data_IF_943139365667
#
_entry.id   IF_943139365667
#
_cell.length_a   1.000
_cell.length_b   1.000
_cell.length_c   1.000
_cell.angle_alpha   90.00
_cell.angle_beta   90.00
_cell.angle_gamma   90.00
#
_symmetry.space_group_name_H-M   'P 1'
#
loop_
_entity.id
_entity.type
_entity.pdbx_description
1 polymer ?
#
# COMPACT_ATOMS: atom_id res chain seq x y z
N UNK A 1 -85.58 9.48 30.11
CA UNK A 1 -85.11 10.78 30.73
C UNK A 1 -83.45 9.70 31.59
N UNK A 2 -82.49 10.40 31.02
CA UNK A 2 -81.14 10.55 31.97
C UNK A 2 -80.93 9.04 32.64
N UNK A 3 -79.75 8.63 32.20
CA UNK A 3 -78.49 8.74 32.86
C UNK A 3 -77.14 7.89 31.72
N UNK A 4 -75.99 8.52 31.33
CA UNK A 4 -75.07 8.08 30.43
C UNK A 4 -74.05 7.02 31.40
N UNK A 5 -73.44 5.80 30.40
CA UNK A 5 -72.39 5.85 31.37
C UNK A 5 -71.13 4.82 30.18
N UNK A 6 -69.61 5.64 30.21
CA UNK A 6 -69.55 5.71 28.94
C UNK A 6 -68.36 4.93 29.20
N UNK A 7 -67.84 3.59 28.57
CA UNK A 7 -66.86 2.82 29.06
C UNK A 7 -65.77 3.03 27.77
N UNK A 8 -64.47 3.29 27.87
CA UNK A 8 -63.37 3.27 27.56
C UNK A 8 -62.79 1.80 27.38
N UNK A 9 -62.66 1.87 26.54
CA UNK A 9 -61.24 0.69 26.72
C UNK A 9 -60.04 0.69 26.20
N UNK A 10 -59.29 1.14 26.82
CA UNK A 10 -57.87 1.34 26.62
C UNK A 10 -56.99 0.30 25.90
N UNK A 11 -56.40 -0.04 24.83
CA UNK A 11 -55.41 -0.81 24.50
C UNK A 11 -54.03 -0.58 24.27
N UNK A 12 -53.53 -1.43 25.65
CA UNK A 12 -52.14 -1.17 25.71
C UNK A 12 -51.50 -2.31 24.90
N UNK A 13 -50.38 -1.84 24.13
CA UNK A 13 -49.63 -2.45 23.06
C UNK A 13 -48.46 -2.22 24.13
N UNK A 14 -47.54 -3.31 24.73
CA UNK A 14 -45.93 -3.80 25.35
C UNK A 14 -45.64 -3.76 24.15
N UNK A 15 -44.40 -2.56 23.60
CA UNK A 15 -43.33 -2.82 22.83
C UNK A 15 -42.67 -3.65 23.49
N UNK A 16 -42.18 -4.76 23.35
CA UNK A 16 -40.66 -5.15 23.54
C UNK A 16 -39.70 -4.83 22.72
N UNK A 17 -39.07 -3.68 23.69
CA UNK A 17 -37.67 -3.45 23.42
C UNK A 17 -36.46 -4.58 23.39
N UNK A 18 -36.47 -4.85 22.50
CA UNK A 18 -35.18 -6.03 22.42
C UNK A 18 -33.92 -5.48 21.95
N UNK A 19 -33.32 -5.48 23.23
CA UNK A 19 -32.16 -4.95 24.03
C UNK A 19 -31.40 -5.52 22.60
N UNK A 20 -30.94 -5.30 21.49
CA UNK A 20 -29.72 -5.64 20.42
C UNK A 20 -28.56 -5.65 21.45
N UNK A 21 -28.16 -6.51 21.80
CA UNK A 21 -26.70 -6.88 22.21
C UNK A 21 -25.75 -6.44 21.46
N UNK A 22 -25.02 -5.62 21.14
CA UNK A 22 -24.03 -5.55 20.48
C UNK A 22 -22.99 -6.48 20.30
N UNK A 23 -22.83 -7.49 19.52
CA UNK A 23 -21.66 -8.84 19.11
C UNK A 23 -20.50 -8.12 18.31
N UNK A 24 -20.30 -6.76 19.12
CA UNK A 24 -19.28 -6.03 18.87
C UNK A 24 -18.12 -6.58 19.88
N UNK A 25 -18.19 -7.67 20.89
CA UNK A 25 -16.85 -8.32 21.51
C UNK A 25 -16.47 -9.33 20.62
N UNK A 26 -15.83 -9.47 19.41
CA UNK A 26 -15.83 -10.74 18.42
C UNK A 26 -14.22 -9.93 18.11
N UNK A 27 -13.28 -10.37 17.93
CA UNK A 27 -12.61 -9.52 17.75
C UNK A 27 -12.36 -9.75 16.12
N UNK A 28 -12.18 -8.70 15.42
CA UNK A 28 -12.46 -8.73 13.60
C UNK A 28 -11.16 -9.15 13.30
N UNK A 29 -11.40 -10.29 12.78
CA UNK A 29 -10.14 -11.34 11.97
C UNK A 29 -9.82 -10.28 10.75
N UNK A 30 -8.27 -9.56 10.86
CA UNK A 30 -7.97 -9.62 10.14
C UNK A 30 -7.31 -9.85 8.57
N UNK A 31 -7.98 -9.66 7.67
CA UNK A 31 -7.81 -9.88 6.07
C UNK A 31 -6.63 -10.14 5.70
N UNK A 32 -6.27 -11.06 5.10
CA UNK A 32 -5.01 -11.29 4.36
C UNK A 32 -4.46 -10.20 3.46
N UNK A 33 -2.96 -10.17 3.41
CA UNK A 33 -2.77 -9.36 2.68
C UNK A 33 -3.30 -9.73 0.92
N UNK A 34 -3.47 -8.82 -0.03
CA UNK A 34 -3.55 -9.65 -1.40
C UNK A 34 -3.10 -9.41 -2.63
N UNK A 35 -2.41 -10.21 -3.59
CA UNK A 35 -1.52 -9.89 -4.70
C UNK A 35 -2.55 -9.35 -5.68
N UNK A 36 -2.66 -7.89 -5.63
CA UNK A 36 -3.55 -7.21 -6.85
C UNK A 36 -2.73 -7.43 -7.88
N UNK A 37 -1.60 -7.56 -8.27
CA UNK A 37 -0.95 -7.52 -9.26
C UNK A 37 -0.17 -8.05 -9.98
N UNK A 38 0.56 -8.71 -10.64
CA UNK A 38 1.68 -9.39 -10.95
C UNK A 38 1.98 -9.25 -12.17
N UNK A 39 3.17 -9.51 -12.95
CA UNK A 39 4.11 -9.24 -14.53
C UNK A 39 5.29 -9.86 -14.25
N UNK A 40 5.73 -10.86 -14.77
CA UNK A 40 7.06 -11.24 -14.86
C UNK A 40 7.46 -11.26 -16.80
N UNK A 41 8.58 -11.55 -16.90
CA UNK A 41 9.63 -11.49 -18.10
C UNK A 41 10.48 -12.17 -17.85
N UNK A 42 11.06 -12.76 -19.00
CA UNK A 42 12.41 -13.54 -19.13
C UNK A 42 13.23 -13.35 -20.14
N UNK A 43 14.11 -12.82 -19.98
CA UNK A 43 15.22 -12.87 -21.06
C UNK A 43 16.25 -13.53 -21.52
N UNK A 44 16.46 -14.11 -22.46
CA UNK A 44 18.06 -14.91 -22.89
C UNK A 44 19.40 -13.59 -22.47
N UNK A 45 20.48 -13.88 -21.35
CA UNK A 45 21.30 -13.41 -21.51
C UNK A 45 22.71 -14.73 -21.48
N UNK A 46 23.60 -14.04 -21.18
CA UNK A 46 25.10 -14.81 -21.77
C UNK A 46 25.30 -16.07 -20.33
N UNK A 47 24.74 -15.84 -19.28
CA UNK A 47 25.09 -17.34 -18.61
C UNK A 47 23.26 -17.90 -18.37
N UNK A 48 22.67 -17.86 -19.48
CA UNK A 48 21.19 -18.54 -19.70
C UNK A 48 19.77 -17.67 -19.65
N UNK A 49 18.95 -17.15 -18.72
CA UNK A 49 17.66 -16.65 -18.89
C UNK A 49 17.83 -15.82 -17.32
N UNK A 50 17.27 -14.59 -17.65
CA UNK A 50 17.49 -13.91 -16.46
C UNK A 50 15.40 -13.81 -16.51
N UNK A 51 15.12 -14.04 -15.12
CA UNK A 51 13.85 -14.06 -15.24
C UNK A 51 13.52 -12.57 -14.14
N UNK A 52 12.98 -11.88 -14.65
CA UNK A 52 12.01 -10.35 -13.89
C UNK A 52 10.85 -10.71 -13.32
N UNK A 53 10.83 -10.31 -12.34
CA UNK A 53 9.40 -9.84 -11.64
C UNK A 53 8.73 -8.57 -11.20
N UNK A 54 7.92 -8.24 -11.05
CA UNK A 54 7.17 -6.72 -10.28
C UNK A 54 5.73 -7.28 -9.87
N UNK A 55 5.05 -7.15 -9.01
CA UNK A 55 4.34 -7.61 -8.03
C UNK A 55 3.85 -6.11 -6.87
N UNK A 56 2.33 -6.26 -6.86
CA UNK A 56 1.62 -5.32 -5.88
C UNK A 56 0.59 -5.83 -4.67
N UNK A 57 1.15 -5.57 -3.39
CA UNK A 57 0.15 -6.06 -2.34
C UNK A 57 -0.49 -5.11 -2.01
N UNK A 58 -1.79 -5.56 -1.63
CA UNK A 58 -2.67 -4.50 -1.24
C UNK A 58 -3.08 -4.93 0.49
N UNK A 59 -3.32 -4.17 1.18
CA UNK A 59 -3.32 -4.19 2.97
C UNK A 59 -4.56 -3.66 3.15
N UNK A 60 -5.75 -4.95 3.09
CA UNK A 60 -6.87 -4.09 3.61
C UNK A 60 -7.42 -3.61 4.69
N UNK A 61 -6.32 -4.22 5.53
CA UNK A 61 -6.35 -3.86 7.20
C UNK A 61 -6.22 -2.13 7.41
N UNK A 62 -7.00 -1.36 7.27
CA UNK A 62 -7.47 -0.17 7.86
C UNK A 62 -6.15 0.71 8.71
N UNK A 63 -6.18 -0.59 10.00
CA UNK A 63 -5.59 -0.20 11.03
C UNK A 63 -3.87 -0.56 11.50
N UNK A 64 -3.91 -1.49 10.63
CA UNK A 64 -2.87 -2.48 10.92
C UNK A 64 -1.50 -2.62 9.98
N UNK A 65 -0.49 -2.83 10.12
CA UNK A 65 0.69 -2.67 9.06
C UNK A 65 0.62 -4.32 9.27
N UNK A 66 1.05 -4.68 7.47
CA UNK A 66 1.44 -6.12 7.24
C UNK A 66 2.58 -6.42 7.23
N UNK A 67 3.75 -7.20 7.93
CA UNK A 67 5.08 -6.95 8.56
C UNK A 67 5.59 -8.56 8.11
N UNK A 68 7.01 -8.39 8.26
CA UNK A 68 8.06 -9.58 7.94
C UNK A 68 7.00 -10.77 6.98
N UNK A 69 6.86 -9.48 6.14
CA UNK A 69 6.46 -10.44 4.94
C UNK A 69 7.28 -11.34 4.20
N UNK A 70 7.11 -12.52 3.63
CA UNK A 70 8.42 -12.83 2.52
C UNK A 70 7.75 -13.69 1.42
N UNK A 71 7.89 -12.90 0.10
CA UNK A 71 7.57 -13.56 -1.33
C UNK A 71 7.88 -14.62 -1.23
N UNK A 72 7.52 -15.86 -1.92
CA UNK A 72 8.35 -16.65 -2.33
C UNK A 72 8.05 -16.90 -4.42
N UNK A 73 9.48 -16.42 -4.97
CA UNK A 73 9.21 -16.11 -6.42
C UNK A 73 9.81 -17.68 -7.42
N UNK A 74 8.62 -18.47 -7.95
CA UNK A 74 9.22 -19.78 -8.36
C UNK A 74 9.33 -19.92 -10.01
N UNK A 75 10.20 -20.29 -10.40
CA UNK A 75 9.76 -20.30 -12.15
C UNK A 75 9.93 -21.75 -12.33
N UNK A 76 8.91 -22.38 -13.53
CA UNK A 76 9.25 -23.55 -13.75
C UNK A 76 9.36 -23.51 -15.62
N UNK A 77 10.30 -24.65 -15.70
CA UNK A 77 10.50 -24.86 -17.32
C UNK A 77 9.36 -25.87 -18.17
N UNK A 78 9.38 -26.01 -19.33
CA UNK A 78 8.28 -26.46 -19.86
C UNK A 78 7.78 -28.03 -19.67
N UNK A 79 8.57 -28.86 -18.96
CA UNK A 79 8.12 -29.89 -17.42
C UNK A 79 7.82 -30.26 -17.06
N UNK A 80 7.52 -28.89 -16.55
CA UNK A 80 7.35 -28.14 -15.34
C UNK A 80 7.80 -28.61 -13.84
N UNK A 81 9.27 -28.92 -14.33
CA UNK A 81 10.62 -28.43 -13.22
C UNK A 81 10.58 -27.23 -12.45
N UNK A 82 11.11 -27.40 -11.79
CA UNK A 82 11.51 -25.58 -10.86
C UNK A 82 12.32 -26.03 -10.81
N UNK A 83 12.80 -25.06 -11.71
CA UNK A 83 14.11 -24.17 -11.78
C UNK A 83 15.23 -22.53 -11.63
N UNK A 84 13.68 -22.08 -10.82
CA UNK A 84 14.19 -20.94 -10.19
C UNK A 84 13.33 -21.24 -8.58
N UNK A 85 13.53 -20.64 -7.61
CA UNK A 85 13.57 -20.69 -6.32
C UNK A 85 13.96 -19.73 -5.66
N UNK A 86 13.25 -18.22 -5.36
CA UNK A 86 13.97 -17.34 -4.08
C UNK A 86 12.85 -16.81 -3.34
N UNK A 87 12.87 -16.75 -2.31
CA UNK A 87 12.72 -15.73 -1.16
C UNK A 87 13.51 -14.04 -0.73
N UNK A 88 12.12 -13.24 -0.91
CA UNK A 88 12.35 -12.47 -0.63
C UNK A 88 11.50 -11.40 0.39
N UNK A 89 12.26 -11.24 1.14
CA UNK A 89 11.85 -10.38 2.33
C UNK A 89 11.33 -8.99 1.86
N UNK A 90 9.79 -8.78 2.08
CA UNK A 90 9.24 -8.16 1.85
C UNK A 90 9.14 -6.69 3.14
N UNK A 91 9.59 -5.47 2.58
CA UNK A 91 8.99 -4.28 3.25
C UNK A 91 7.73 -4.03 4.24
N UNK A 92 7.36 -3.62 4.93
CA UNK A 92 5.91 -3.56 6.16
C UNK A 92 5.01 -2.77 4.66
N UNK A 93 3.89 -3.46 4.68
CA UNK A 93 2.66 -2.70 4.17
C UNK A 93 1.67 -2.18 5.03
N UNK A 94 2.07 -0.60 4.32
CA UNK A 94 1.27 0.15 5.40
C UNK A 94 -0.58 0.17 5.53
N UNK A 95 -1.30 0.76 6.39
CA UNK A 95 -2.39 0.50 6.86
C UNK A 95 -3.05 0.85 5.07
N UNK A 96 -4.61 0.34 5.14
CA UNK A 96 -4.97 0.20 3.73
C UNK A 96 -4.19 0.89 2.63
N UNK A 97 -2.86 0.68 2.15
CA UNK A 97 -1.79 0.71 1.58
C UNK A 97 -1.70 0.07 0.57
N UNK A 98 -0.61 -0.04 -0.10
CA UNK A 98 0.01 -0.99 -1.08
C UNK A 98 1.35 -0.95 -1.29
N UNK A 99 2.21 -2.10 -1.37
CA UNK A 99 3.18 -2.77 -1.17
C UNK A 99 3.94 -3.10 -2.84
N UNK A 100 4.40 -1.91 -3.90
CA UNK A 100 5.04 -2.10 -4.84
C UNK A 100 6.94 -3.21 -4.90
N UNK A 101 6.84 -4.18 -5.20
CA UNK A 101 8.01 -4.77 -5.59
C UNK A 101 8.22 -5.45 -6.64
N UNK A 102 9.66 -5.57 -6.45
CA UNK A 102 10.25 -6.02 -7.85
C UNK A 102 11.81 -6.88 -7.66
N UNK A 103 12.31 -7.69 -8.57
CA UNK A 103 13.34 -8.47 -8.56
C UNK A 103 13.52 -9.04 -9.72
N UNK A 104 14.86 -9.74 -9.93
CA UNK A 104 15.25 -10.76 -10.94
C UNK A 104 15.78 -11.94 -10.19
N UNK A 105 16.21 -12.75 -11.26
CA UNK A 105 17.10 -14.35 -10.72
C UNK A 105 17.06 -14.52 -12.05
N UNK A 106 18.70 -15.47 -12.19
CA UNK A 106 19.19 -15.85 -13.00
C UNK A 106 18.08 -17.36 -12.85
N UNK A 107 17.99 -18.17 -14.19
CA UNK A 107 17.71 -19.34 -14.70
C UNK A 107 18.46 -20.14 -15.68
N UNK A 108 18.89 -21.29 -15.29
CA UNK A 108 19.49 -22.34 -16.24
C UNK A 108 18.90 -22.45 -17.73
N UNK A 109 17.51 -22.75 -17.29
CA UNK A 109 17.02 -23.07 -18.41
C UNK A 109 15.48 -21.87 -18.80
N UNK A 110 14.79 -22.39 -19.79
CA UNK A 110 13.78 -21.11 -20.31
C UNK A 110 12.79 -21.10 -19.28
N UNK A 111 12.33 -20.41 -18.05
CA UNK A 111 11.12 -20.83 -18.01
C UNK A 111 9.74 -20.35 -18.27
N UNK A 112 9.08 -21.02 -18.51
CA UNK A 112 7.59 -20.88 -19.03
C UNK A 112 6.63 -20.78 -18.22
N UNK A 113 6.63 -20.78 -17.28
CA UNK A 113 5.75 -19.71 -15.57
C UNK A 113 6.65 -19.03 -14.91
N UNK A 114 6.02 -18.11 -14.37
CA UNK A 114 6.87 -17.44 -13.07
C UNK A 114 5.53 -17.40 -12.02
N UNK A 115 5.59 -17.75 -10.70
CA UNK A 115 4.49 -17.84 -9.52
C UNK A 115 5.49 -16.96 -8.33
N UNK A 116 4.02 -15.61 -8.13
CA UNK A 116 4.58 -14.98 -6.82
C UNK A 116 3.66 -15.71 -5.83
N UNK A 117 4.44 -15.94 -4.79
CA UNK A 117 3.78 -16.34 -3.48
C UNK A 117 4.08 -15.88 -2.37
N UNK A 118 3.28 -15.97 -1.20
CA UNK A 118 4.15 -14.80 0.05
C UNK A 118 3.65 -15.67 1.10
N UNK A 119 4.01 -15.40 2.14
CA UNK A 119 3.54 -15.58 3.64
C UNK A 119 2.89 -15.02 4.49
N UNK A 120 1.85 -15.26 5.18
CA UNK A 120 1.15 -14.63 5.63
C UNK A 120 2.09 -13.31 6.30
N UNK A 121 0.90 -12.00 6.48
CA UNK A 121 2.24 -10.93 7.25
C UNK A 121 1.66 -10.93 8.66
N UNK A 122 2.82 -10.73 9.43
CA UNK A 122 2.39 -10.65 11.14
C UNK A 122 1.80 -8.80 11.23
N UNK A 123 0.85 -9.10 12.06
CA UNK A 123 -0.15 -7.89 12.12
C UNK A 123 0.16 -7.25 12.93
N UNK A 124 0.65 -5.99 12.45
CA UNK A 124 1.21 -5.04 13.34
C UNK A 124 -0.05 -3.92 13.58
N UNK A 125 -0.40 -3.33 15.16
CA UNK A 125 -1.60 -2.05 14.75
C UNK A 125 -0.86 -0.81 14.54
N UNK A 126 -0.94 0.10 14.09
CA UNK A 126 -0.44 1.20 14.06
C UNK A 126 -0.30 2.24 14.94
N UNK A 127 0.72 2.84 15.51
CA UNK A 127 0.93 3.42 16.67
C UNK A 127 0.22 4.71 16.16
N UNK A 128 -0.42 5.13 14.67
CA UNK A 128 -1.24 6.54 14.48
C UNK A 128 -1.76 6.23 13.86
N UNK A 129 -3.27 7.24 12.97
CA UNK A 129 -4.02 7.14 12.45
C UNK A 129 -3.47 7.11 11.18
N UNK A 130 -3.96 6.38 10.13
CA UNK A 130 -3.11 6.30 8.95
C UNK A 130 -2.78 7.13 7.96
N UNK A 131 -3.63 8.27 8.15
CA UNK A 131 -3.41 9.87 7.54
C UNK A 131 -2.18 10.77 8.03
N UNK A 132 -1.51 9.98 9.15
CA UNK A 132 0.19 10.64 9.32
C UNK A 132 0.97 9.51 8.68
N UNK A 133 0.68 8.75 8.63
CA UNK A 133 1.76 8.17 7.28
C UNK A 133 1.30 8.87 5.93
N UNK A 134 2.56 9.82 5.63
CA UNK A 134 2.17 10.52 4.20
C UNK A 134 2.88 9.56 3.33
N UNK A 135 2.61 9.62 1.87
CA UNK A 135 3.48 8.99 0.81
C UNK A 135 4.38 10.55 0.68
N UNK A 136 5.52 9.85 -0.57
CA UNK A 136 6.75 10.30 -0.32
C UNK A 136 6.42 11.27 -1.38
N UNK A 137 6.26 12.37 -1.77
CA UNK A 137 6.40 13.02 -2.83
C UNK A 137 7.62 12.89 -4.12
N UNK A 138 6.75 12.30 -5.50
CA UNK A 138 7.67 12.15 -6.39
C UNK A 138 7.39 13.27 -7.76
N UNK A 139 8.11 13.93 -8.36
CA UNK A 139 8.28 14.51 -9.05
C UNK A 139 9.14 14.23 -10.68
N UNK A 140 8.78 14.86 -11.40
CA UNK A 140 9.65 14.82 -12.56
C UNK A 140 10.22 13.75 -13.09
N UNK A 141 9.11 12.88 -13.19
CA UNK A 141 9.12 11.80 -13.75
C UNK A 141 9.59 11.44 -15.08
N UNK A 142 10.82 10.70 -15.95
CA UNK A 142 11.04 10.65 -17.20
C UNK A 142 11.19 9.39 -17.38
N UNK A 143 10.70 8.62 -18.47
CA UNK A 143 10.79 7.16 -18.70
C UNK A 143 11.08 7.08 -20.21
N UNK A 144 12.62 6.88 -20.63
CA UNK A 144 12.93 6.41 -21.45
C UNK A 144 13.32 4.89 -22.29
N UNK A 145 13.08 5.07 -23.28
CA UNK A 145 13.26 3.45 -23.92
C UNK A 145 14.89 3.14 -24.58
N UNK A 146 15.41 2.42 -23.89
CA UNK A 146 17.14 2.24 -24.14
C UNK A 146 16.96 1.48 -25.20
N UNK A 147 16.51 0.59 -25.71
CA UNK A 147 16.58 -0.33 -26.28
C UNK A 147 16.25 -1.98 -25.72
N UNK A 148 15.95 -3.03 -26.46
CA UNK A 148 15.77 -4.27 -25.74
C UNK A 148 14.30 -4.89 -25.41
N UNK A 149 13.63 -3.66 -25.20
CA UNK A 149 12.52 -3.82 -24.34
C UNK A 149 12.74 -3.09 -22.80
N UNK A 150 14.31 -2.57 -22.53
CA UNK A 150 14.32 -1.81 -21.38
C UNK A 150 14.16 -0.45 -21.56
N UNK A 151 13.36 0.13 -20.22
CA UNK A 151 13.61 1.37 -19.64
C UNK A 151 14.34 1.95 -18.75
N UNK A 152 14.79 3.44 -19.05
CA UNK A 152 14.89 4.07 -17.55
C UNK A 152 13.92 5.12 -16.89
N UNK A 153 13.86 5.11 -16.51
CA UNK A 153 12.71 6.17 -15.46
C UNK A 153 14.10 6.56 -14.20
N UNK A 154 13.63 7.54 -14.24
CA UNK A 154 14.26 9.30 -13.64
C UNK A 154 13.88 9.70 -12.89
N UNK A 155 13.96 10.34 -11.86
CA UNK A 155 13.09 11.42 -11.26
C UNK A 155 13.75 11.77 -9.93
N UNK A 156 12.87 12.48 -9.10
CA UNK A 156 13.20 13.14 -8.03
C UNK A 156 11.76 12.84 -6.72
N UNK A 157 12.51 12.37 -5.78
CA UNK A 157 11.58 11.84 -4.20
C UNK A 157 12.24 12.83 -3.62
N UNK A 158 10.95 13.80 -2.65
CA UNK A 158 11.20 14.32 -1.63
C UNK A 158 10.31 14.02 -0.34
N UNK A 159 10.85 14.69 1.27
CA UNK A 159 10.40 13.80 2.38
C UNK A 159 8.99 14.93 2.63
N UNK A 160 8.15 14.14 3.11
CA UNK A 160 6.76 15.13 3.44
C UNK A 160 6.82 14.94 5.03
N UNK A 161 8.19 14.40 6.10
CA UNK A 161 8.06 14.35 6.79
C UNK A 161 9.27 15.40 7.63
N UNK A 162 9.11 15.86 8.43
CA UNK A 162 10.35 17.04 9.59
C UNK A 162 11.81 16.21 10.22
N UNK A 163 11.60 15.12 10.43
CA UNK A 163 12.72 13.69 10.62
C UNK A 163 13.06 12.94 8.94
N UNK A 164 14.58 13.20 8.48
CA UNK A 164 14.87 13.01 7.24
C UNK A 164 14.47 11.11 7.25
N UNK A 165 14.03 10.77 6.53
CA UNK A 165 13.91 9.63 6.15
C UNK A 165 15.20 8.95 5.93
N UNK A 166 15.86 8.30 6.63
CA UNK A 166 17.26 7.30 6.67
C UNK A 166 17.86 6.62 4.91
N UNK A 167 16.67 6.04 5.04
CA UNK A 167 16.47 5.05 3.18
C UNK A 167 15.00 5.32 2.92
N UNK A 168 14.89 5.59 1.47
CA UNK A 168 13.84 5.10 0.39
C UNK A 168 14.20 3.98 -0.17
N UNK A 169 13.04 3.20 -0.64
CA UNK A 169 12.71 2.49 -1.55
C UNK A 169 11.72 2.64 -2.48
N UNK A 170 12.54 3.32 -3.96
CA UNK A 170 11.59 3.85 -5.00
C UNK A 170 11.53 2.70 -5.55
N UNK A 171 10.56 2.64 -6.32
CA UNK A 171 9.68 1.54 -7.01
C UNK A 171 9.13 1.92 -8.43
N UNK A 172 9.37 1.95 -9.51
CA UNK A 172 9.17 1.80 -10.89
C UNK A 172 7.84 0.99 -11.22
N UNK A 173 6.94 0.54 -11.45
CA UNK A 173 5.89 0.10 -12.20
C UNK A 173 5.75 0.65 -13.70
N UNK A 174 6.24 -0.02 -14.79
CA UNK A 174 5.84 -0.06 -16.23
C UNK A 174 4.31 -0.45 -16.11
N UNK A 175 3.58 0.51 -16.67
CA UNK A 175 2.56 0.00 -17.23
C UNK A 175 1.78 0.33 -18.91
N UNK A 176 1.37 -0.85 -19.65
CA UNK A 176 0.78 -0.54 -21.17
C UNK A 176 -0.28 0.34 -21.08
N UNK A 177 -1.02 0.60 -22.41
CA UNK A 177 -1.90 1.44 -22.80
C UNK A 177 -3.16 0.89 -22.01
N UNK A 178 -3.88 -0.29 -21.68
CA UNK A 178 -4.37 -0.65 -20.80
C UNK A 178 -4.49 -0.30 -19.55
N UNK A 179 -3.30 0.27 -18.90
CA UNK A 179 -2.63 0.30 -17.37
C UNK A 179 -2.34 -1.07 -16.77
N UNK A 180 -2.70 -2.49 -17.60
CA UNK A 180 -2.06 -3.38 -16.77
C UNK A 180 -0.16 -3.56 -16.67
N UNK A 181 0.30 -4.19 -15.42
CA UNK A 181 1.47 -4.08 -14.75
C UNK A 181 2.02 -5.17 -15.98
N UNK A 182 3.02 -4.47 -17.04
CA UNK A 182 4.04 -5.65 -17.66
C UNK A 182 5.75 -5.50 -16.94
N UNK A 183 5.87 -4.44 -16.01
CA UNK A 183 7.48 -5.25 -15.47
C UNK A 183 7.80 -3.85 -14.34
N UNK A 184 8.93 -3.88 -13.81
CA UNK A 184 9.13 -2.59 -12.48
C UNK A 184 10.78 -3.01 -12.55
N UNK A 185 10.98 -1.78 -11.80
CA UNK A 185 12.35 -2.17 -11.20
C UNK A 185 12.37 -1.20 -10.15
N UNK A 186 13.42 -1.01 -9.19
CA UNK A 186 13.45 -0.71 -7.80
C UNK A 186 15.20 -0.33 -7.80
N UNK A 187 15.15 1.19 -7.03
CA UNK A 187 16.35 1.53 -6.52
C UNK A 187 15.79 2.22 -5.25
N UNK A 188 17.45 2.73 -4.33
CA UNK A 188 17.09 3.09 -2.98
C UNK A 188 18.15 4.36 -3.11
N UNK A 189 17.31 5.73 -2.27
CA UNK A 189 17.45 6.53 -2.26
C UNK A 189 17.61 6.78 -0.61
N UNK A 190 19.45 7.52 -0.50
CA UNK A 190 19.39 7.76 0.92
C UNK A 190 18.98 9.06 1.67
N UNK A 191 19.11 9.78 3.18
CA UNK A 191 19.17 10.54 3.94
C UNK A 191 18.52 11.85 2.85
N UNK A 192 16.96 11.02 2.27
CA UNK A 192 15.89 11.76 2.15
C UNK A 192 15.41 13.56 2.86
N UNK A 193 15.59 14.31 2.56
CA UNK A 193 15.32 15.18 3.28
C UNK A 193 14.08 16.22 2.62
N UNK A 194 13.20 16.82 3.69
CA UNK A 194 11.90 17.53 3.16
C UNK A 194 12.48 19.15 2.06
N UNK A 195 13.65 19.73 2.50
CA UNK A 195 14.37 20.79 1.23
C UNK A 195 14.97 20.05 0.47
N UNK A 196 15.60 18.89 0.25
CA UNK A 196 16.45 18.59 -0.50
C UNK A 196 15.10 17.80 -1.61
N UNK A 197 15.62 17.88 -2.97
CA UNK A 197 15.23 16.96 -4.16
C UNK A 197 16.40 15.91 -4.64
N UNK A 198 16.53 14.65 -4.14
CA UNK A 198 17.01 13.50 -4.18
C UNK A 198 16.33 12.74 -5.47
N UNK A 199 17.58 12.87 -6.52
CA UNK A 199 17.31 11.57 -8.07
C UNK A 199 17.41 10.44 -7.59
N UNK A 200 16.72 9.93 -8.18
CA UNK A 200 16.62 8.35 -8.54
C UNK A 200 17.05 7.90 -9.97
N UNK A 201 17.42 6.92 -9.96
CA UNK A 201 17.57 6.28 -11.75
C UNK A 201 17.42 5.22 -11.10
N UNK A 202 16.39 4.17 -12.10
CA UNK A 202 16.09 2.98 -11.78
C UNK A 202 15.86 2.47 -14.03
N UNK A 203 16.71 1.03 -13.58
CA UNK A 203 16.84 0.40 -15.11
C UNK A 203 15.87 -0.64 -14.78
N UNK A 204 14.54 -0.76 -15.81
CA UNK A 204 13.78 -2.07 -15.49
C UNK A 204 14.09 -2.68 -16.75
N UNK A 205 15.04 -3.83 -16.60
CA UNK A 205 15.34 -4.89 -17.39
C UNK A 205 14.13 -5.28 -18.17
N UNK A 206 14.11 -5.15 -19.71
CA UNK A 206 13.09 -6.40 -20.60
C UNK A 206 12.04 -6.25 -20.32
N UNK A 207 10.89 -5.35 -20.44
CA UNK A 207 9.40 -6.31 -19.88
C UNK A 207 8.93 -7.21 -21.10
N UNK A 208 7.75 -7.67 -20.45
CA UNK A 208 6.99 -9.20 -21.07
C UNK A 208 7.28 -8.80 -22.44
N UNK A 209 7.41 -10.22 -23.60
CA UNK A 209 7.86 -9.53 -25.02
C UNK A 209 6.03 -9.87 -25.04
N UNK A 210 6.49 -8.14 -26.34
CA UNK A 210 5.40 -7.47 -26.54
C UNK A 210 4.57 -6.14 -26.00
N UNK A 211 5.25 -5.88 -24.63
CA UNK A 211 5.01 -5.13 -24.03
C UNK A 211 5.30 -3.70 -24.43
N UNK A 212 4.72 -2.68 -24.80
CA UNK A 212 4.91 -1.34 -25.00
C UNK A 212 4.71 -0.59 -23.38
N UNK A 213 5.68 0.13 -22.88
CA UNK A 213 5.61 0.65 -21.52
C UNK A 213 4.65 2.13 -22.20
N UNK A 214 3.72 2.27 -21.85
CA UNK A 214 2.55 3.77 -22.22
C UNK A 214 2.75 4.51 -20.70
N UNK A 215 2.63 4.14 -19.85
CA UNK A 215 3.10 5.31 -18.29
C UNK A 215 3.65 3.98 -17.34
N UNK A 216 4.42 5.13 -16.57
CA UNK A 216 5.18 4.54 -15.41
C UNK A 216 4.72 5.00 -14.31
N UNK A 217 4.36 4.50 -13.30
CA UNK A 217 4.38 4.46 -11.93
C UNK A 217 5.14 4.70 -11.04
N UNK A 218 5.47 5.48 -9.86
CA UNK A 218 6.48 5.59 -9.39
C UNK A 218 5.91 5.91 -7.86
N UNK A 219 6.46 5.11 -7.00
CA UNK A 219 6.19 4.78 -5.76
C UNK A 219 7.68 4.47 -4.75
N UNK A 220 7.47 5.91 -3.65
CA UNK A 220 8.89 5.83 -2.83
C UNK A 220 7.88 5.51 -1.19
N UNK A 221 8.95 4.76 -0.58
CA UNK A 221 8.34 4.45 0.46
C UNK A 221 9.77 3.96 1.59
N UNK A 222 9.37 3.53 2.62
CA UNK A 222 10.67 3.31 3.93
C UNK A 222 10.87 2.20 3.66
N UNK A 223 12.43 1.50 3.77
CA UNK A 223 12.89 0.54 3.47
C UNK A 223 12.62 -0.15 5.11
N UNK A 224 12.46 -1.64 5.08
CA UNK A 224 12.24 -1.97 6.26
C UNK A 224 11.09 -3.19 6.31
N UNK A 225 11.02 -4.02 6.77
CA UNK A 225 10.18 -5.03 7.41
C UNK A 225 8.75 -5.10 8.31
N UNK A 226 9.33 -3.89 9.23
CA UNK A 226 8.49 -3.67 10.25
C UNK A 226 7.82 -2.31 10.63
N UNK A 227 6.69 -1.75 10.78
CA UNK A 227 6.14 -0.24 10.46
C UNK A 227 7.00 0.48 11.26
N UNK A 228 8.25 0.45 12.15
CA UNK A 228 9.17 1.53 12.73
C UNK A 228 9.67 2.41 11.79
N UNK A 229 9.86 2.61 10.62
CA UNK A 229 10.64 3.51 9.85
C UNK A 229 9.37 4.58 9.41
N UNK A 230 8.26 4.02 9.55
CA UNK A 230 7.12 4.79 9.35
C UNK A 230 6.54 5.64 10.51
N UNK A 231 6.12 4.93 11.80
CA UNK A 231 5.90 5.26 13.16
C UNK A 231 7.16 6.62 12.98
N UNK A 232 8.19 5.78 13.26
CA UNK A 232 9.38 6.78 13.49
C UNK A 232 9.00 8.34 12.31
N UNK A 233 8.72 8.33 11.34
CA UNK A 233 8.96 9.73 10.38
C UNK A 233 7.53 10.47 11.41
N UNK A 234 6.38 9.49 11.23
CA UNK A 234 5.17 10.03 11.55
C UNK A 234 5.21 10.65 12.92
N UNK A 235 5.90 10.11 13.80
CA UNK A 235 6.46 10.73 15.41
C UNK A 235 7.15 12.28 14.94
N UNK A 236 7.78 12.06 14.18
CA UNK A 236 8.88 13.19 14.04
C UNK A 236 7.78 14.40 13.07
N UNK A 237 6.22 13.76 13.09
CA UNK A 237 5.94 14.98 12.28
C UNK A 237 5.62 15.69 10.89
N UNK A 238 4.81 16.14 10.19
CA UNK A 238 5.11 16.68 8.98
C UNK A 238 5.17 17.75 8.48
N UNK A 239 5.94 18.32 7.28
CA UNK A 239 6.00 19.51 6.41
C UNK A 239 5.28 19.81 5.48
N UNK A 240 4.08 20.56 5.14
CA UNK A 240 4.89 21.85 6.46
C UNK A 240 3.90 21.54 7.27
N UNK A 241 3.98 22.33 8.96
CA UNK A 241 3.18 22.63 9.96
C UNK A 241 2.46 22.94 9.73
N UNK A 242 1.52 22.80 9.27
CA UNK A 242 0.38 23.16 9.30
C UNK A 242 0.20 24.81 8.83
N UNK A 243 0.75 25.02 7.73
CA UNK A 243 0.63 26.17 7.44
C UNK A 243 -0.46 27.43 6.38
N UNK A 244 -1.10 25.88 6.27
CA UNK A 244 -2.56 26.72 5.61
C UNK A 244 -3.07 27.15 6.81
N UNK A 245 -3.14 28.55 7.01
CA UNK A 245 -4.74 29.20 7.90
C UNK A 245 -5.76 28.08 7.32
N UNK A 246 -6.97 27.77 8.16
CA UNK A 246 -8.35 27.36 7.62
C UNK A 246 -8.58 28.80 7.08
N UNK A 247 -9.21 28.38 6.17
CA UNK A 247 -9.70 29.09 5.07
C UNK A 247 -11.16 29.41 5.04
N UNK A 248 -11.80 28.49 6.27
CA UNK A 248 -12.76 28.60 6.73
C UNK A 248 -12.97 29.80 8.00
N UNK A 249 -13.86 30.68 8.11
CA UNK A 249 -13.59 31.95 8.71
C UNK A 249 -13.98 31.09 10.45
N UNK A 250 -13.69 31.73 11.19
CA UNK A 250 -13.33 31.74 12.72
C UNK A 250 -15.23 31.13 13.20
N UNK A 251 -15.31 29.97 13.70
CA UNK A 251 -16.79 29.73 14.56
C UNK A 251 -16.94 31.00 15.44
N UNK A 252 -18.00 31.60 15.09
CA UNK A 252 -18.78 33.05 15.58
C UNK A 252 -18.86 32.75 17.22
N UNK A 253 -19.05 30.93 17.10
CA UNK A 253 -19.39 30.58 18.79
C UNK A 253 -18.33 29.31 18.89
N UNK A 254 -17.57 29.76 20.24
CA UNK A 254 -16.96 28.65 20.54
C UNK A 254 -17.77 27.03 20.61
N UNK A 255 -17.72 26.18 20.04
CA UNK A 255 -18.37 24.87 20.15
C UNK A 255 -17.64 24.03 21.10
N UNK A 256 -17.63 25.13 23.00
CA UNK A 256 -16.91 24.19 23.40
C UNK A 256 -17.74 23.03 23.86
N UNK A 257 -17.25 21.61 24.38
CA UNK A 257 -17.53 20.63 24.65
C UNK A 257 -19.05 20.19 24.90
N UNK A 258 -19.48 19.84 23.95
CA UNK A 258 -21.07 19.63 23.82
C UNK A 258 -20.98 18.11 24.62
N UNK A 259 -21.10 18.57 26.28
CA UNK A 259 -21.31 17.69 27.35
C UNK A 259 -22.79 16.57 26.67
N UNK A 260 -22.51 15.05 26.04
CA UNK A 260 -23.60 15.07 25.55
C UNK A 260 -24.37 14.84 26.73
N UNK A 261 -25.34 15.37 26.60
CA UNK A 261 -26.43 15.47 27.71
C UNK A 261 -26.96 14.26 27.32
N UNK A 262 -27.07 12.95 27.93
CA UNK A 262 -27.97 11.71 28.14
C UNK A 262 -29.43 12.03 28.24
N UNK A 263 -29.77 11.82 26.63
CA UNK A 263 -31.17 11.64 26.65
C UNK A 263 -30.83 9.92 26.56
N UNK A 264 -31.48 9.39 27.99
CA UNK A 264 -32.16 8.55 28.23
C UNK A 264 -33.20 8.61 27.71
N UNK A 265 -34.06 8.06 27.17
CA UNK A 265 -35.28 7.80 26.12
C UNK A 265 -36.37 8.82 27.31
#
# INVERSE_FOLDING_TARGET
MTQRMTALILTALMVLAGCGQDDSNKPRQLAPLALKEQASSVVKASGGYVVNWAAVLGNPNRWHFGENTVATISAQDATGKEIVRMEQPLDAVPPAGTLAFTGEALAAAKPVSVKINYRPAAWHQAARIPSAFKPFPVSKVATEKLGTGSYLITGYVTDPFQKPASSLVVTALLRDKAGKLIGGGTAFVDDVRSNTNRRFIITVESVSEGGQAASTEVVARTWGATAKPYEDLAMGGAKPVHTAKPQTEPFIKDRGIQAMTEKRP
#
